data_IF_227486919180
#
_entry.id   IF_227486919180
#
_cell.length_a   1.000
_cell.length_b   1.000
_cell.length_c   1.000
_cell.angle_alpha   90.00
_cell.angle_beta   90.00
_cell.angle_gamma   90.00
#
_symmetry.space_group_name_H-M   'P 1'
#
loop_
_entity.id
_entity.type
_entity.pdbx_description
1 polymer ?
#
# COMPACT_ATOMS: atom_id res chain seq x y z
N UNK A 1 -5.01 27.91 13.35
CA UNK A 1 -5.60 29.54 13.28
C UNK A 1 -5.96 29.31 11.87
N UNK A 2 -7.53 29.67 11.57
CA UNK A 2 -8.10 29.44 10.44
C UNK A 2 -7.44 31.26 9.94
N UNK A 3 -7.08 31.35 8.88
CA UNK A 3 -6.43 32.43 7.98
C UNK A 3 -8.27 33.07 7.77
N UNK A 4 -8.60 34.34 8.48
CA UNK A 4 -9.93 34.97 8.20
C UNK A 4 -10.00 35.43 6.75
N UNK A 5 -9.36 35.67 5.53
CA UNK A 5 -9.14 35.97 3.92
C UNK A 5 -9.93 34.96 3.53
N UNK A 6 -9.58 33.48 3.87
CA UNK A 6 -9.92 32.16 3.27
C UNK A 6 -11.90 32.01 3.77
N UNK A 7 -12.04 32.76 4.37
CA UNK A 7 -13.51 32.48 5.02
C UNK A 7 -14.43 33.27 3.98
N UNK A 8 -13.65 34.16 3.28
CA UNK A 8 -14.37 35.35 2.48
C UNK A 8 -14.27 34.74 1.04
N UNK A 9 -12.76 34.34 0.87
CA UNK A 9 -12.22 34.33 -0.58
C UNK A 9 -11.73 32.49 -0.78
N UNK A 10 -12.04 32.54 -1.88
CA UNK A 10 -11.71 31.23 -2.16
C UNK A 10 -9.99 31.16 -2.58
N UNK A 11 -9.49 30.36 -2.11
CA UNK A 11 -7.47 30.03 -2.25
C UNK A 11 -7.18 29.36 -3.79
N UNK A 12 -6.38 30.16 -4.07
CA UNK A 12 -6.11 30.15 -5.51
C UNK A 12 -4.70 29.11 -5.53
N UNK A 13 -5.21 27.72 -5.36
CA UNK A 13 -4.39 26.26 -4.99
C UNK A 13 -3.09 26.50 -5.86
N UNK A 14 -2.92 27.19 -7.19
CA UNK A 14 -1.83 27.11 -7.71
C UNK A 14 -0.74 28.39 -7.87
N UNK A 15 -1.26 29.65 -6.67
CA UNK A 15 -0.34 30.79 -6.23
C UNK A 15 -0.13 30.98 -4.92
N UNK A 16 -0.88 30.01 -4.06
CA UNK A 16 -0.93 29.92 -2.62
C UNK A 16 0.85 29.30 -1.79
N UNK A 17 0.98 30.33 -1.40
CA UNK A 17 1.90 30.01 0.00
C UNK A 17 1.83 28.71 1.15
N UNK A 18 2.61 28.85 2.26
CA UNK A 18 2.10 27.96 3.06
C UNK A 18 1.16 29.05 3.81
N UNK A 19 1.59 30.06 4.08
CA UNK A 19 0.98 31.14 5.29
C UNK A 19 -0.56 30.81 4.52
N UNK A 20 -0.97 30.85 3.29
CA UNK A 20 -2.49 31.21 2.94
C UNK A 20 -3.15 29.89 2.83
N UNK A 21 -2.49 28.41 3.42
CA UNK A 21 -3.54 27.32 3.93
C UNK A 21 -3.65 27.63 5.44
N UNK A 22 -5.16 28.15 5.34
CA UNK A 22 -6.07 27.87 6.63
C UNK A 22 -6.11 25.90 6.70
N UNK A 23 -6.71 25.44 8.11
CA UNK A 23 -6.96 24.74 8.25
C UNK A 23 -8.73 23.78 6.85
N UNK A 24 -8.65 24.29 6.03
CA UNK A 24 -9.93 24.12 5.25
C UNK A 24 -8.95 23.12 3.87
N UNK A 25 -7.84 23.13 3.39
CA UNK A 25 -7.19 23.41 2.54
C UNK A 25 -5.77 22.74 2.59
N UNK A 26 -5.07 21.43 2.32
CA UNK A 26 -3.80 21.29 2.64
C UNK A 26 -2.26 21.60 1.63
N UNK A 27 -1.39 22.02 2.44
CA UNK A 27 -0.20 22.52 1.39
C UNK A 27 0.56 21.96 0.89
N UNK A 28 1.24 21.97 -0.40
CA UNK A 28 2.30 21.18 -0.90
C UNK A 28 2.48 20.25 -0.31
N UNK A 29 3.41 19.17 -0.70
CA UNK A 29 3.96 18.12 0.00
C UNK A 29 5.27 18.11 0.49
N UNK A 30 4.96 18.38 2.36
CA UNK A 30 6.46 18.75 2.72
C UNK A 30 6.86 17.37 3.24
N UNK A 31 8.43 17.15 3.55
CA UNK A 31 9.26 15.89 3.67
C UNK A 31 9.05 15.91 4.84
N UNK A 32 8.71 14.48 5.80
CA UNK A 32 8.79 13.98 6.67
C UNK A 32 7.10 14.20 7.97
N UNK A 33 7.12 13.85 8.77
CA UNK A 33 6.47 13.82 9.93
C UNK A 33 5.36 13.36 9.97
N UNK A 34 4.70 13.10 10.97
CA UNK A 34 3.22 12.74 11.26
C UNK A 34 2.14 13.52 10.86
N UNK A 35 1.10 13.43 9.71
CA UNK A 35 0.60 14.53 9.06
C UNK A 35 -0.84 14.36 9.63
N UNK A 36 -1.82 15.28 10.03
CA UNK A 36 -3.32 15.47 9.95
C UNK A 36 -3.13 15.27 8.69
N UNK A 37 -4.83 14.12 8.94
CA UNK A 37 -5.91 14.01 7.31
C UNK A 37 -6.99 14.58 7.23
N UNK A 38 -7.38 15.46 6.74
CA UNK A 38 -8.55 16.34 5.97
C UNK A 38 -9.50 15.94 5.19
N UNK A 39 -10.67 16.22 6.19
CA UNK A 39 -11.48 15.55 4.89
C UNK A 39 -12.17 16.53 4.06
N UNK A 40 -11.45 16.81 3.08
CA UNK A 40 -11.84 17.91 1.99
C UNK A 40 -13.21 17.91 1.53
N UNK A 41 -14.42 18.58 1.17
CA UNK A 41 -15.24 18.36 0.46
C UNK A 41 -15.04 18.45 -1.17
N UNK A 42 -14.70 17.40 -1.64
CA UNK A 42 -13.96 17.41 -2.71
C UNK A 42 -14.15 15.59 -3.50
N UNK A 43 -14.08 15.63 -4.56
CA UNK A 43 -14.34 14.20 -5.11
C UNK A 43 -13.31 13.14 -4.94
N UNK A 44 -12.35 13.73 -4.47
CA UNK A 44 -11.18 13.21 -3.82
C UNK A 44 -11.30 12.06 -2.80
N UNK A 45 -12.27 12.22 -2.09
CA UNK A 45 -12.70 11.33 -0.67
C UNK A 45 -13.45 10.61 -1.09
N UNK A 46 -14.24 10.19 -2.29
CA UNK A 46 -15.27 9.45 -2.56
C UNK A 46 -13.97 8.40 -3.04
N UNK A 47 -12.89 8.66 -3.94
CA UNK A 47 -11.70 8.04 -4.37
C UNK A 47 -11.27 7.61 -2.99
N UNK A 48 -10.77 8.39 -2.19
CA UNK A 48 -10.30 7.89 -1.01
C UNK A 48 -10.88 7.00 0.31
N UNK A 49 -12.28 7.01 0.43
CA UNK A 49 -13.39 6.24 0.80
C UNK A 49 -13.85 4.88 0.47
N UNK A 50 -13.66 4.52 -1.30
CA UNK A 50 -13.71 3.79 -1.80
C UNK A 50 -12.45 2.77 -1.61
N UNK A 51 -11.12 3.15 -1.56
CA UNK A 51 -9.95 2.50 -0.90
C UNK A 51 -10.05 1.94 0.18
N UNK A 52 -10.25 2.94 1.33
CA UNK A 52 -10.67 2.39 2.58
C UNK A 52 -11.78 1.20 2.64
N UNK A 53 -12.99 1.13 2.24
CA UNK A 53 -13.64 0.21 2.10
C UNK A 53 -13.09 -0.96 1.76
N UNK A 54 -12.82 -0.61 0.83
CA UNK A 54 -11.92 -1.99 -0.05
C UNK A 54 -11.03 -2.76 0.79
N UNK A 55 -9.74 -1.79 1.24
CA UNK A 55 -8.85 -2.66 2.13
C UNK A 55 -9.44 -3.13 3.07
N UNK A 56 -10.44 -2.34 3.80
CA UNK A 56 -11.17 -3.06 5.00
C UNK A 56 -11.76 -4.32 4.83
N UNK A 57 -12.60 -4.34 3.74
CA UNK A 57 -13.74 -5.69 2.80
C UNK A 57 -12.38 -6.74 3.15
N UNK A 58 -10.88 -6.90 2.45
CA UNK A 58 -10.06 -7.39 2.30
C UNK A 58 -9.59 -8.19 3.78
N UNK A 59 -9.32 -6.90 4.60
CA UNK A 59 -9.23 -7.28 5.96
C UNK A 59 -10.20 -8.26 6.52
N UNK A 60 -11.30 -7.69 6.28
CA UNK A 60 -12.13 -8.37 7.48
C UNK A 60 -12.19 -10.04 6.82
N UNK A 61 -12.38 -9.91 5.44
CA UNK A 61 -12.07 -11.40 4.58
C UNK A 61 -11.26 -12.22 5.32
N UNK A 62 -10.07 -12.07 5.37
CA UNK A 62 -8.62 -12.45 5.88
C UNK A 62 -8.93 -12.32 7.14
N UNK A 63 -9.33 -12.07 7.98
CA UNK A 63 -9.44 -12.61 9.47
C UNK A 63 -10.41 -13.37 9.69
N UNK A 64 -11.45 -13.61 9.04
CA UNK A 64 -12.57 -14.54 9.12
C UNK A 64 -12.15 -15.59 8.57
N UNK A 65 -11.44 -15.90 7.58
CA UNK A 65 -10.74 -17.14 7.20
C UNK A 65 -9.55 -17.83 7.60
N UNK A 66 -8.76 -17.10 8.93
CA UNK A 66 -7.51 -17.40 10.32
C UNK A 66 -8.60 -17.50 11.15
N UNK A 67 -9.35 -16.92 11.92
CA UNK A 67 -10.58 -17.33 13.20
C UNK A 67 -11.32 -18.16 12.79
N UNK A 68 -12.06 -18.03 11.90
CA UNK A 68 -12.95 -18.79 12.05
C UNK A 68 -12.94 -20.13 11.00
N UNK A 69 -12.14 -20.16 10.06
CA UNK A 69 -12.01 -21.41 9.07
C UNK A 69 -10.67 -21.69 9.60
N UNK A 70 -9.78 -21.10 10.93
CA UNK A 70 -8.52 -22.09 11.23
C UNK A 70 -7.81 -22.34 10.53
N UNK A 71 -7.54 -21.47 9.22
CA UNK A 71 -6.09 -21.51 8.12
C UNK A 71 -5.34 -20.91 8.63
N UNK A 72 -4.72 -21.43 10.01
CA UNK A 72 -3.60 -20.75 10.27
C UNK A 72 -2.38 -20.76 9.57
N UNK A 73 -1.98 -21.06 8.35
CA UNK A 73 -1.49 -21.07 6.99
C UNK A 73 -1.21 -19.94 6.37
N UNK A 74 -2.24 -18.92 6.54
CA UNK A 74 -2.87 -17.62 5.88
C UNK A 74 -1.83 -16.65 7.06
N UNK A 75 -1.25 -16.73 7.79
CA UNK A 75 -0.49 -16.12 8.96
C UNK A 75 0.67 -15.65 8.36
N UNK A 76 1.54 -16.73 6.91
CA UNK A 76 2.69 -16.18 6.69
C UNK A 76 2.42 -14.77 5.11
N UNK A 77 0.82 -14.49 5.46
CA UNK A 77 0.57 -13.43 4.40
C UNK A 77 0.32 -11.55 5.50
N UNK A 78 0.59 -11.92 6.87
CA UNK A 78 0.82 -11.18 7.86
C UNK A 78 1.73 -9.80 7.28
N UNK A 79 3.09 -9.98 7.22
CA UNK A 79 3.75 -9.11 6.19
C UNK A 79 3.28 -8.21 4.90
N UNK A 80 2.69 -9.30 3.99
CA UNK A 80 2.28 -9.09 2.96
C UNK A 80 1.21 -7.64 2.99
N UNK A 81 0.04 -7.97 4.28
CA UNK A 81 -0.94 -7.50 4.81
C UNK A 81 0.15 -6.14 4.79
N UNK A 82 0.83 -6.37 5.51
CA UNK A 82 1.55 -4.46 6.20
C UNK A 82 2.12 -3.97 5.00
N UNK A 83 2.90 -4.42 4.23
CA UNK A 83 3.35 -4.19 2.78
C UNK A 83 2.06 -3.38 2.31
N UNK A 84 0.66 -3.89 2.26
CA UNK A 84 -0.70 -3.33 1.66
C UNK A 84 -1.04 -2.28 1.66
N UNK A 85 -1.12 -2.23 3.15
CA UNK A 85 -1.55 -0.96 4.58
C UNK A 85 -0.90 -0.11 4.18
N UNK A 86 0.74 -0.38 3.98
CA UNK A 86 1.20 1.20 3.83
C UNK A 86 1.61 1.55 2.70
N UNK A 87 1.29 0.76 1.74
CA UNK A 87 1.07 1.25 0.44
C UNK A 87 0.16 2.17 0.34
N UNK A 88 -1.24 1.99 0.57
CA UNK A 88 -2.81 2.33 0.14
C UNK A 88 -2.65 3.24 1.00
N UNK A 89 -1.89 3.62 2.50
CA UNK A 89 -1.87 4.96 3.28
C UNK A 89 -1.09 5.98 2.53
N UNK A 90 0.17 5.30 2.41
CA UNK A 90 0.88 6.66 1.26
C UNK A 90 0.21 6.51 -0.20
N UNK A 91 -1.07 6.05 -0.95
CA UNK A 91 -1.60 7.09 -1.92
C UNK A 91 -2.54 7.90 -1.48
N UNK A 92 -3.31 7.10 0.10
CA UNK A 92 -4.42 8.13 0.27
C UNK A 92 -3.87 9.46 0.85
N UNK A 93 -2.47 9.54 1.13
CA UNK A 93 -1.77 10.84 1.28
C UNK A 93 -1.71 11.42 0.58
N UNK A 94 -0.99 11.05 -0.83
CA UNK A 94 -0.60 11.48 -2.03
C UNK A 94 -2.15 11.73 -2.83
N UNK A 95 -2.90 11.36 -2.88
CA UNK A 95 -4.32 11.60 -3.33
C UNK A 95 -4.73 13.08 -2.14
N UNK A 96 -4.44 13.11 -1.14
CA UNK A 96 -5.36 14.14 -0.63
C UNK A 96 -3.99 15.22 -0.39
N UNK A 97 -2.70 15.46 -0.48
CA UNK A 97 -2.27 16.05 -0.97
C UNK A 97 -1.70 16.60 -2.16
N UNK A 98 -3.05 16.05 -3.44
CA UNK A 98 -2.41 16.48 -4.48
C UNK A 98 -1.46 16.25 -5.55
N UNK A 99 -0.33 15.10 -4.97
CA UNK A 99 0.80 14.87 -5.74
C UNK A 99 0.06 14.08 -6.80
N UNK A 100 -0.21 13.83 -7.78
CA UNK A 100 -0.36 13.06 -8.77
C UNK A 100 0.71 12.95 -9.61
N UNK A 101 1.66 13.75 -10.09
CA UNK A 101 2.56 13.80 -11.18
C UNK A 101 4.01 13.15 -10.10
N UNK A 102 4.01 13.14 -9.09
CA UNK A 102 5.54 12.15 -8.26
C UNK A 102 5.49 11.19 -8.23
N UNK A 103 4.80 11.19 -6.99
CA UNK A 103 4.45 10.04 -5.98
C UNK A 103 3.74 8.97 -6.45
N UNK A 104 2.29 9.75 -6.91
CA UNK A 104 1.12 8.68 -6.75
C UNK A 104 1.91 7.57 -8.35
N UNK A 105 2.10 7.97 -9.29
CA UNK A 105 2.04 6.77 -10.39
C UNK A 105 2.98 5.77 -9.58
N UNK A 106 4.15 5.79 -9.34
CA UNK A 106 4.49 5.25 -8.72
C UNK A 106 4.29 4.48 -7.63
N UNK A 107 3.40 4.91 -6.53
CA UNK A 107 2.69 4.16 -5.33
C UNK A 107 1.82 3.26 -5.71
N UNK A 108 1.03 3.87 -6.86
CA UNK A 108 0.09 3.19 -7.49
C UNK A 108 0.37 1.79 -8.19
N UNK A 109 1.41 1.94 -9.09
CA UNK A 109 1.91 0.52 -9.31
C UNK A 109 2.67 -0.35 -8.55
N UNK A 110 3.30 -0.29 -7.53
CA UNK A 110 3.67 -1.24 -6.32
C UNK A 110 2.62 -1.00 -5.23
N UNK A 111 1.70 -0.67 -5.51
CA UNK A 111 0.52 -1.23 -4.71
C UNK A 111 -0.17 -2.20 -5.57
N UNK A 112 -0.45 -1.75 -6.82
CA UNK A 112 -0.68 -2.68 -7.71
C UNK A 112 -0.42 -4.25 -7.55
N UNK A 113 1.08 -4.20 -8.01
CA UNK A 113 1.75 -5.53 -7.92
C UNK A 113 2.31 -6.09 -6.68
N UNK A 114 1.85 -5.38 -5.76
CA UNK A 114 1.70 -5.94 -4.07
C UNK A 114 0.48 -6.89 -4.04
N UNK A 115 -0.74 -6.08 -4.19
CA UNK A 115 -1.91 -6.79 -4.25
C UNK A 115 -2.44 -8.41 -5.19
N UNK A 116 -1.46 -8.21 -6.40
CA UNK A 116 -1.70 -9.13 -7.72
C UNK A 116 -0.18 -10.40 -7.31
N UNK A 117 0.88 -9.83 -6.09
CA UNK A 117 1.35 -10.92 -5.68
C UNK A 117 0.60 -11.10 -4.37
N UNK A 118 0.30 -10.89 -3.50
CA UNK A 118 -0.54 -11.16 -2.07
C UNK A 118 -1.76 -11.85 -2.17
N UNK A 119 -2.50 -12.18 -3.81
CA UNK A 119 -3.16 -12.82 -3.94
C UNK A 119 -3.02 -14.22 -4.70
N UNK A 120 -2.17 -14.26 -5.49
CA UNK A 120 -1.61 -15.10 -5.62
C UNK A 120 -0.90 -15.99 -5.07
N UNK A 121 -0.27 -15.37 -4.12
CA UNK A 121 0.51 -16.36 -2.85
C UNK A 121 -0.70 -16.76 -1.61
N UNK A 122 -1.58 -16.32 -1.82
CA UNK A 122 -3.08 -16.87 -1.05
C UNK A 122 -3.81 -17.69 -1.95
N UNK A 123 -3.92 -17.48 -3.36
CA UNK A 123 -4.40 -18.95 -3.88
C UNK A 123 -3.43 -19.83 -4.14
N UNK A 124 -1.90 -19.87 -4.10
CA UNK A 124 -0.86 -20.88 -3.58
C UNK A 124 -1.59 -21.55 -2.29
N UNK A 125 -1.35 -21.04 -1.02
CA UNK A 125 -1.31 -21.51 -0.13
C UNK A 125 -2.63 -22.38 0.21
N UNK A 126 -3.60 -21.59 -0.15
CA UNK A 126 -5.20 -22.42 -0.33
C UNK A 126 -5.20 -23.59 -1.08
N UNK A 127 -4.46 -23.68 -2.42
CA UNK A 127 -4.38 -24.95 -3.51
C UNK A 127 -3.61 -25.68 -3.55
N UNK A 128 -2.76 -25.47 -2.11
CA UNK A 128 -1.98 -26.45 -1.82
C UNK A 128 -2.95 -27.69 -0.85
N UNK A 129 -4.00 -26.98 -0.55
CA UNK A 129 -5.04 -28.21 -0.38
C UNK A 129 -5.75 -28.58 -1.03
N UNK A 130 -5.43 -28.29 -2.63
CA UNK A 130 -6.10 -29.31 -3.00
C UNK A 130 -5.65 -29.01 -4.84
N UNK A 131 -4.71 -30.69 -5.02
CA UNK A 131 -3.04 -30.79 -6.34
C UNK A 131 -2.97 -29.91 -7.08
N UNK A 132 -3.62 -28.74 -7.75
CA UNK A 132 -3.18 -28.54 -9.10
C UNK A 132 -2.24 -26.79 -8.58
N UNK A 133 -1.73 -26.62 -8.59
CA UNK A 133 -1.36 -25.27 -8.87
C UNK A 133 -0.51 -25.17 -10.12
N UNK A 134 -0.67 -23.85 -10.63
CA UNK A 134 -0.87 -23.38 -12.30
C UNK A 134 1.15 -23.21 -12.36
N UNK A 135 2.22 -23.41 -12.93
CA UNK A 135 3.37 -23.25 -13.11
C UNK A 135 3.34 -21.39 -13.34
N UNK A 136 2.80 -21.12 -14.12
CA UNK A 136 2.55 -19.30 -14.29
C UNK A 136 2.12 -18.74 -13.43
N UNK A 137 1.16 -18.75 -12.22
CA UNK A 137 1.39 -18.12 -11.02
C UNK A 137 2.60 -18.36 -10.23
N UNK A 138 3.51 -19.62 -10.73
CA UNK A 138 4.75 -19.37 -9.53
C UNK A 138 5.65 -18.50 -9.94
N UNK A 139 5.65 -18.43 -11.57
CA UNK A 139 6.57 -17.25 -12.60
C UNK A 139 5.74 -16.06 -12.12
N UNK A 140 5.11 -15.43 -12.16
CA UNK A 140 4.95 -14.34 -11.77
C UNK A 140 4.73 -13.65 -10.42
N UNK A 141 4.67 -14.99 -9.72
CA UNK A 141 4.77 -14.61 -8.15
C UNK A 141 6.63 -14.45 -8.03
N UNK A 142 7.11 -15.17 -8.54
CA UNK A 142 8.19 -15.11 -8.62
C UNK A 142 8.94 -13.58 -9.09
N UNK A 143 8.87 -13.65 -10.83
CA UNK A 143 9.35 -12.05 -10.87
C UNK A 143 9.02 -10.82 -10.24
N UNK A 144 7.49 -10.86 -9.87
CA UNK A 144 7.53 -9.75 -9.52
C UNK A 144 7.76 -9.34 -8.14
N UNK A 145 8.04 -10.33 -7.10
CA UNK A 145 8.61 -10.18 -5.71
C UNK A 145 9.93 -9.92 -6.18
N UNK A 146 10.76 -10.54 -7.00
CA UNK A 146 12.11 -10.88 -7.23
C UNK A 146 12.43 -9.19 -7.85
N UNK A 147 11.05 -8.45 -8.65
CA UNK A 147 11.52 -7.38 -9.15
C UNK A 147 11.54 -5.84 -7.99
N UNK A 148 10.56 -5.94 -6.65
CA UNK A 148 10.46 -5.65 -5.49
C UNK A 148 11.69 -5.69 -4.95
N UNK A 149 12.31 -7.05 -4.74
CA UNK A 149 13.62 -6.61 -3.76
C UNK A 149 14.55 -6.11 -4.66
N UNK A 150 14.80 -6.34 -6.01
CA UNK A 150 15.81 -5.46 -6.43
C UNK A 150 15.64 -4.01 -6.15
N UNK A 151 14.57 -3.51 -6.62
CA UNK A 151 14.05 -1.96 -6.55
C UNK A 151 14.48 -1.85 -4.94
N UNK A 152 14.07 -2.13 -3.72
CA UNK A 152 14.40 -1.48 -2.51
C UNK A 152 15.39 -1.76 -2.07
N UNK A 153 16.32 -2.80 -2.69
CA UNK A 153 17.87 -2.70 -2.28
C UNK A 153 18.59 -1.76 -3.30
N UNK A 154 17.93 -1.31 -4.08
CA UNK A 154 18.48 -0.10 -4.39
C UNK A 154 17.98 1.37 -3.78
N UNK A 155 16.96 1.19 -3.29
CA UNK A 155 16.50 2.62 -2.27
C UNK A 155 17.04 2.59 -0.59
N UNK A 156 17.27 1.57 -0.62
CA UNK A 156 18.42 0.89 0.86
C UNK A 156 18.83 2.28 1.85
N UNK A 157 18.51 3.38 2.09
CA UNK A 157 18.71 4.11 3.48
C UNK A 157 19.21 3.74 4.59
N UNK A 158 20.14 4.18 5.41
CA UNK A 158 20.35 3.58 6.76
C UNK A 158 19.16 4.04 7.85
N UNK A 159 18.45 5.29 7.29
CA UNK A 159 17.97 5.91 8.38
C UNK A 159 15.93 5.07 8.76
N UNK A 160 15.98 4.45 7.81
CA UNK A 160 14.52 3.48 7.32
C UNK A 160 14.85 2.37 7.28
N UNK A 161 15.53 1.75 7.82
CA UNK A 161 16.29 -0.33 7.45
C UNK A 161 15.20 -0.79 8.00
N UNK A 162 14.42 -0.40 8.99
CA UNK A 162 13.53 -1.26 10.05
C UNK A 162 12.25 -1.14 8.93
N UNK A 163 11.71 0.26 8.12
CA UNK A 163 10.41 0.26 7.51
C UNK A 163 10.88 -0.71 5.84
N UNK A 164 11.78 -0.36 5.89
CA UNK A 164 12.61 -0.92 3.99
C UNK A 164 12.41 -3.07 4.31
N UNK A 165 12.80 -3.12 5.10
CA UNK A 165 12.95 -4.65 5.24
C UNK A 165 11.97 -5.27 6.03
N UNK A 166 10.98 -4.68 6.57
CA UNK A 166 8.80 -4.58 6.51
C UNK A 166 8.46 -4.85 5.42
N UNK A 167 8.56 -4.25 4.47
CA UNK A 167 8.19 -4.00 3.06
C UNK A 167 9.01 -5.15 2.27
N UNK A 168 10.31 -5.38 2.84
CA UNK A 168 10.56 -6.49 1.74
C UNK A 168 10.16 -7.72 2.35
N UNK A 169 10.30 -7.90 3.56
CA UNK A 169 9.88 -8.91 3.95
C UNK A 169 9.22 -10.41 3.27
N UNK A 170 7.95 -9.44 3.02
CA UNK A 170 6.90 -10.09 2.31
C UNK A 170 7.31 -11.20 0.89
N UNK A 171 7.83 -10.25 0.03
CA UNK A 171 9.02 -10.97 -1.08
C UNK A 171 9.48 -11.89 -0.94
N UNK A 172 10.41 -11.69 0.09
CA UNK A 172 11.36 -12.86 0.78
C UNK A 172 10.76 -14.16 1.04
N UNK A 173 9.80 -14.16 1.67
CA UNK A 173 9.22 -14.95 2.10
C UNK A 173 8.47 -15.80 0.50
N UNK A 174 7.55 -15.07 -0.08
CA UNK A 174 7.44 -15.58 -1.45
C UNK A 174 8.34 -16.03 -2.00
N UNK A 175 9.91 -15.61 -2.52
CA UNK A 175 10.63 -16.50 -3.07
C UNK A 175 11.27 -17.75 -2.06
N UNK A 176 11.20 -17.88 -1.01
CA UNK A 176 11.54 -18.47 -0.30
C UNK A 176 10.48 -19.68 -0.23
N UNK A 177 9.12 -19.64 -0.26
CA UNK A 177 8.39 -20.34 -0.74
C UNK A 177 8.25 -21.03 -2.03
N UNK A 178 8.47 -20.25 -3.05
CA UNK A 178 8.80 -20.75 -4.30
C UNK A 178 9.86 -22.09 -4.15
N UNK A 179 11.17 -21.50 -3.99
CA UNK A 179 12.47 -22.43 -3.30
C UNK A 179 12.18 -23.82 -2.98
N UNK A 180 11.31 -23.68 -1.92
CA UNK A 180 10.78 -24.95 -1.30
C UNK A 180 10.25 -25.47 -1.96
N UNK A 181 9.37 -25.15 -3.10
CA UNK A 181 8.30 -25.80 -3.79
C UNK A 181 9.27 -26.57 -4.64
N UNK A 182 10.17 -26.13 -5.35
CA UNK A 182 11.27 -26.95 -6.43
C UNK A 182 12.23 -27.54 -5.99
N UNK A 183 12.11 -27.56 -4.97
CA UNK A 183 13.32 -28.50 -3.70
C UNK A 183 12.51 -29.78 -3.79
N UNK A 184 11.04 -29.85 -3.77
CA UNK A 184 10.57 -31.13 -3.24
C UNK A 184 9.85 -31.59 -4.35
#
# INVERSE_FOLDING_TARGET
>A
GYHLQNVYFLVNKNSCTCDCWDGFFRGKHSRGGYKIFYFNYEQQIIIILCLIIFYIELLRQYIIKIIFNKQFILLLLIPAIYSNFYGIWSIINYINDGDYYRMLKSQIYFSLTELIVTYIFYQCLIIKNKKHISIWFIYILGIISFLHVIIAFGELNSDEIGRNFALILSDLINLFWIIIIFIK
#
